data_IF_089335988073
#
_entry.id   IF_089335988073
#
_cell.length_a   1.000
_cell.length_b   1.000
_cell.length_c   1.000
_cell.angle_alpha   90.00
_cell.angle_beta   90.00
_cell.angle_gamma   90.00
#
_symmetry.space_group_name_H-M   'P 1'
#
loop_
_entity.id
_entity.type
_entity.pdbx_description
1 polymer ?
#
# COMPACT_ATOMS: atom_id res chain seq x y z
N UNK A 1 -37.37 -4.14 22.13
CA UNK A 1 -36.74 -3.34 22.64
C UNK A 1 -35.82 -3.18 22.98
N UNK A 2 -33.97 -2.87 22.19
CA UNK A 2 -33.94 -2.25 21.37
C UNK A 2 -32.45 -2.03 21.18
N UNK A 3 -31.87 -2.14 19.97
CA UNK A 3 -30.18 -1.51 19.88
C UNK A 3 -29.20 -1.87 20.36
N UNK A 4 -28.11 -1.98 20.62
CA UNK A 4 -27.44 -1.48 19.13
C UNK A 4 -25.91 -2.11 19.24
N UNK A 5 -25.33 -2.61 18.19
CA UNK A 5 -24.09 -3.25 18.22
C UNK A 5 -23.07 -2.04 18.32
N UNK A 6 -22.06 -2.29 18.79
CA UNK A 6 -20.81 -1.39 19.32
C UNK A 6 -19.85 -1.92 18.12
N UNK A 7 -19.52 -1.31 17.11
CA UNK A 7 -18.62 -1.58 16.19
C UNK A 7 -17.31 -0.31 16.95
N UNK A 8 -16.89 -0.67 18.20
CA UNK A 8 -15.71 -0.05 18.93
C UNK A 8 -14.44 -0.04 18.03
N UNK A 9 -13.92 1.00 18.18
CA UNK A 9 -12.82 1.52 17.51
C UNK A 9 -11.89 1.36 18.89
N UNK A 10 -10.98 0.10 18.41
CA UNK A 10 -9.54 -0.06 19.02
C UNK A 10 -8.86 1.25 19.34
N UNK A 11 -8.18 0.95 20.33
CA UNK A 11 -6.68 1.81 20.54
C UNK A 11 -5.69 1.29 21.20
N UNK A 12 -4.59 1.28 20.76
CA UNK A 12 -3.35 0.83 21.60
C UNK A 12 -2.49 2.01 22.29
N UNK A 13 -2.24 1.50 23.87
CA UNK A 13 -2.08 1.89 24.98
C UNK A 13 -0.35 2.01 24.30
N UNK A 14 -0.35 3.30 24.45
CA UNK A 14 1.55 3.75 24.53
C UNK A 14 2.37 3.37 25.56
N UNK A 15 1.57 3.01 26.68
CA UNK A 15 2.45 3.06 28.18
C UNK A 15 2.93 1.31 28.08
N UNK A 16 1.70 0.15 27.94
CA UNK A 16 2.48 -0.98 28.06
C UNK A 16 1.73 -1.49 26.75
N UNK A 17 1.31 -1.18 25.55
CA UNK A 17 1.20 -2.44 24.67
C UNK A 17 -0.21 -2.77 24.33
N UNK A 18 -1.00 -2.66 25.36
CA UNK A 18 -2.49 -3.28 25.50
C UNK A 18 -3.44 -2.63 24.28
N UNK A 19 -3.56 -3.22 22.95
CA UNK A 19 -5.19 -3.27 22.73
C UNK A 19 -6.24 -2.84 23.57
N UNK A 20 -7.32 -2.02 23.85
CA UNK A 20 -8.46 -1.99 24.30
C UNK A 20 -9.19 -1.22 23.72
N UNK A 21 -10.22 -1.18 23.89
CA UNK A 21 -11.78 -0.41 23.26
C UNK A 21 -11.49 1.10 23.50
N UNK A 22 -11.80 2.20 22.69
CA UNK A 22 -11.28 3.59 22.71
C UNK A 22 -12.45 4.05 23.43
N UNK A 23 -13.89 3.39 24.02
CA UNK A 23 -14.85 3.88 24.72
C UNK A 23 -13.91 3.72 26.33
N UNK A 24 -12.99 3.36 26.35
CA UNK A 24 -12.56 3.42 27.84
C UNK A 24 -11.54 4.49 27.97
N UNK A 25 -11.84 5.16 29.05
CA UNK A 25 -11.34 6.52 29.74
C UNK A 25 -9.45 6.10 29.64
N UNK A 26 -9.23 4.61 30.13
CA UNK A 26 -8.23 4.34 30.50
C UNK A 26 -7.48 3.32 30.37
N UNK A 27 -6.12 2.77 30.20
CA UNK A 27 -6.28 1.55 29.91
C UNK A 27 -6.28 0.32 31.21
N UNK A 28 -7.32 -0.97 30.53
CA UNK A 28 -7.38 -1.56 32.15
C UNK A 28 -6.04 -2.72 32.06
N UNK A 29 -4.94 -2.10 31.74
CA UNK A 29 -3.30 -3.15 32.79
C UNK A 29 -2.98 -2.08 33.19
N UNK A 30 -2.37 -0.73 32.60
CA UNK A 30 -1.85 0.09 33.23
C UNK A 30 -2.41 1.67 33.72
N UNK A 31 -2.98 1.92 33.79
CA UNK A 31 -4.51 2.47 33.97
C UNK A 31 -3.80 4.12 33.62
N UNK A 32 -2.92 4.13 32.36
CA UNK A 32 -2.77 5.18 32.06
C UNK A 32 -3.48 5.35 30.94
N UNK A 33 -3.98 7.07 30.82
CA UNK A 33 -5.22 7.56 30.22
C UNK A 33 -5.44 7.32 28.92
N UNK A 34 -6.41 7.06 28.30
CA UNK A 34 -6.81 6.97 27.40
C UNK A 34 -6.07 8.34 25.87
N UNK A 35 -5.63 9.18 26.45
CA UNK A 35 -5.69 10.27 25.55
C UNK A 35 -3.36 9.78 24.79
N UNK A 36 -3.32 9.04 25.74
CA UNK A 36 -1.46 8.67 25.42
C UNK A 36 -1.58 7.77 24.40
N UNK A 37 -3.18 7.03 24.32
CA UNK A 37 -3.60 5.83 23.23
C UNK A 37 -3.34 6.41 21.81
N UNK A 38 -2.59 5.41 20.95
CA UNK A 38 -2.91 5.85 19.36
C UNK A 38 -3.98 4.57 18.93
N UNK A 39 -4.45 5.20 17.90
CA UNK A 39 -5.59 4.59 17.27
C UNK A 39 -5.17 3.41 16.14
N UNK A 40 -5.40 2.35 16.74
CA UNK A 40 -5.40 1.11 15.84
C UNK A 40 -6.07 1.11 14.66
N UNK A 41 -5.38 1.45 13.32
CA UNK A 41 -6.17 1.31 12.11
C UNK A 41 -6.03 0.17 11.70
N UNK A 42 -7.33 -1.04 11.80
CA UNK A 42 -7.25 -2.49 11.36
C UNK A 42 -6.82 -2.62 10.11
N UNK A 43 -5.70 -3.11 9.00
CA UNK A 43 -5.48 -2.90 8.32
C UNK A 43 -6.90 -3.08 7.36
N UNK A 44 -7.09 -2.28 6.76
CA UNK A 44 -7.90 -2.27 5.68
C UNK A 44 -7.83 -3.09 4.86
N UNK A 45 -8.54 -4.24 4.35
CA UNK A 45 -8.40 -5.15 3.59
C UNK A 45 -8.62 -4.69 2.09
N UNK A 46 -7.10 -4.53 1.26
CA UNK A 46 -7.07 -3.29 0.34
C UNK A 46 -7.53 -4.38 -0.73
N UNK A 47 -8.68 -4.11 -0.69
CA UNK A 47 -9.43 -4.71 -2.30
C UNK A 47 -8.76 -4.70 -3.45
N UNK A 48 -7.73 -5.79 -3.40
CA UNK A 48 -7.09 -5.62 -4.90
C UNK A 48 -7.59 -7.13 -5.59
N UNK A 49 -7.99 -6.57 -6.83
CA UNK A 49 -8.74 -7.93 -7.75
C UNK A 49 -7.65 -8.86 -7.42
N UNK A 50 -8.37 -9.57 -7.52
CA UNK A 50 -7.72 -11.17 -7.73
C UNK A 50 -7.12 -11.15 -9.24
N UNK A 51 -6.12 -11.60 -9.30
CA UNK A 51 -5.62 -12.47 -10.74
C UNK A 51 -5.68 -14.22 -10.89
N UNK A 52 -5.89 -14.54 -11.65
CA UNK A 52 -6.02 -16.05 -12.58
C UNK A 52 -4.84 -16.63 -12.77
N UNK A 53 -4.04 -17.75 -12.43
CA UNK A 53 -3.07 -18.43 -12.91
C UNK A 53 -2.92 -19.55 -13.19
N UNK A 54 -2.89 -19.82 -14.55
CA UNK A 54 -3.26 -20.84 -15.34
C UNK A 54 -2.39 -21.78 -14.66
N UNK A 55 -2.77 -23.17 -13.65
CA UNK A 55 -1.77 -24.10 -12.88
C UNK A 55 -0.83 -25.13 -13.96
N UNK A 56 -1.08 -25.03 -15.16
CA UNK A 56 -0.21 -25.65 -16.44
C UNK A 56 0.71 -24.88 -17.18
N UNK A 57 0.82 -23.39 -17.43
CA UNK A 57 1.49 -23.13 -18.18
C UNK A 57 1.98 -21.77 -17.29
N UNK A 58 1.32 -21.26 -16.18
CA UNK A 58 1.77 -20.11 -15.57
C UNK A 58 1.16 -19.16 -15.71
N UNK A 59 0.90 -18.84 -17.15
CA UNK A 59 -0.01 -17.49 -17.42
C UNK A 59 -0.73 -16.78 -16.67
N UNK A 60 -0.53 -15.43 -16.25
CA UNK A 60 -1.34 -14.41 -15.06
C UNK A 60 -2.53 -14.03 -16.08
N UNK A 61 -3.93 -14.15 -15.99
CA UNK A 61 -4.86 -13.38 -16.26
C UNK A 61 -5.25 -12.34 -15.61
N UNK A 62 -5.92 -11.15 -15.42
CA UNK A 62 -6.17 -10.37 -14.98
C UNK A 62 -7.98 -10.09 -14.89
N UNK A 63 -8.57 -9.83 -14.33
CA UNK A 63 -9.92 -9.86 -14.08
C UNK A 63 -10.58 -9.63 -12.75
N UNK A 64 -12.17 -10.22 -12.62
CA UNK A 64 -12.99 -9.87 -11.54
C UNK A 64 -13.38 -11.21 -11.68
N UNK A 65 -13.03 -12.20 -12.61
CA UNK A 65 -13.50 -13.92 -12.79
C UNK A 65 -12.46 -14.64 -13.61
N UNK A 66 -11.91 -15.80 -13.41
CA UNK A 66 -11.32 -16.65 -14.49
C UNK A 66 -12.18 -17.04 -15.72
N UNK A 67 -11.15 -16.73 -16.83
CA UNK A 67 -11.46 -17.15 -18.40
C UNK A 67 -11.99 -18.54 -18.39
N UNK A 68 -12.76 -18.86 -19.18
CA UNK A 68 -12.96 -20.25 -19.65
C UNK A 68 -12.48 -21.22 -20.11
N UNK A 69 -11.18 -20.59 -20.75
CA UNK A 69 -10.18 -21.09 -21.46
C UNK A 69 -8.89 -20.34 -21.35
N UNK A 70 -7.38 -20.94 -21.19
CA UNK A 70 -6.60 -20.37 -20.65
C UNK A 70 -6.02 -19.65 -22.19
N UNK A 71 -5.68 -18.67 -22.87
CA UNK A 71 -5.29 -18.15 -23.98
C UNK A 71 -4.22 -18.69 -24.58
N UNK A 72 -3.03 -18.80 -23.36
CA UNK A 72 -1.77 -19.17 -24.05
C UNK A 72 -1.27 -20.72 -24.40
N UNK A 73 -2.11 -21.64 -23.53
CA UNK A 73 -2.17 -22.52 -23.77
C UNK A 73 -3.28 -23.38 -24.17
N UNK A 74 -4.66 -22.75 -23.80
CA UNK A 74 -5.95 -23.43 -24.32
C UNK A 74 -6.37 -24.89 -23.19
N UNK A 75 -5.80 -25.12 -22.37
CA UNK A 75 -6.61 -25.48 -20.82
C UNK A 75 -8.15 -24.84 -20.84
N UNK A 76 -8.70 -25.93 -20.34
CA UNK A 76 -10.13 -25.20 -19.79
C UNK A 76 -10.25 -24.57 -17.93
N UNK A 77 -10.76 -23.38 -17.99
CA UNK A 77 -10.66 -22.54 -16.79
C UNK A 77 -10.62 -23.29 -15.78
N UNK A 78 -10.96 -24.74 -15.78
CA UNK A 78 -10.47 -25.56 -14.14
C UNK A 78 -9.42 -25.80 -13.77
N UNK A 79 -8.14 -25.23 -15.05
CA UNK A 79 -7.28 -25.34 -14.74
C UNK A 79 -7.06 -23.86 -14.31
N UNK A 80 -7.73 -22.90 -14.18
CA UNK A 80 -6.73 -21.23 -13.91
C UNK A 80 -7.23 -21.23 -12.76
N UNK A 81 -6.31 -21.14 -11.59
CA UNK A 81 -6.66 -20.79 -10.24
C UNK A 81 -6.70 -19.16 -9.28
N UNK A 82 -8.05 -18.79 -9.03
CA UNK A 82 -7.78 -18.05 -8.38
C UNK A 82 -6.60 -17.90 -7.28
N UNK A 83 -5.99 -16.44 -7.57
CA UNK A 83 -4.59 -15.94 -6.75
C UNK A 83 -4.66 -14.92 -6.39
N UNK A 84 -4.72 -14.77 -4.61
CA UNK A 84 -4.41 -12.79 -4.11
C UNK A 84 -3.45 -12.67 -4.58
N UNK A 85 -2.61 -11.62 -5.83
CA UNK A 85 -1.66 -11.05 -6.26
C UNK A 85 -0.73 -10.54 -4.69
N UNK A 86 0.33 -11.07 -4.79
CA UNK A 86 1.40 -11.22 -3.59
C UNK A 86 1.40 -9.27 -3.26
N UNK A 87 1.39 -9.01 -2.44
CA UNK A 87 1.89 -7.60 -1.93
C UNK A 87 2.77 -6.87 -2.33
N UNK A 88 3.24 -6.87 -3.56
CA UNK A 88 4.29 -6.53 -4.42
C UNK A 88 4.36 -4.83 -3.94
N UNK A 89 5.75 -4.63 -3.43
CA UNK A 89 5.88 -3.06 -3.05
C UNK A 89 7.32 -2.50 -3.62
N UNK A 90 7.45 -1.39 -4.06
CA UNK A 90 8.70 -1.02 -4.76
C UNK A 90 9.61 -0.20 -3.12
N UNK A 91 10.15 -1.37 -3.20
CA UNK A 91 11.58 -0.67 -2.35
C UNK A 91 12.79 0.13 -2.77
N UNK A 92 12.73 1.18 -2.31
CA UNK A 92 13.74 1.84 -2.39
C UNK A 92 14.94 2.05 -1.55
N UNK A 93 16.33 1.74 -1.62
CA UNK A 93 17.58 1.96 -1.07
C UNK A 93 17.67 3.21 -0.84
N UNK A 94 17.56 4.21 0.41
CA UNK A 94 17.77 5.20 0.67
C UNK A 94 19.77 5.76 0.33
N UNK A 95 20.53 4.86 0.20
CA UNK A 95 22.11 5.20 0.23
C UNK A 95 22.56 5.12 -1.05
N UNK A 96 21.88 4.10 -2.26
CA UNK A 96 22.25 3.83 -3.49
C UNK A 96 20.83 3.87 -4.79
N UNK A 97 19.76 4.53 -3.94
CA UNK A 97 18.52 4.83 -5.05
C UNK A 97 17.75 3.06 -5.54
N UNK A 98 18.86 1.98 -5.59
CA UNK A 98 18.32 0.83 -6.05
C UNK A 98 16.35 0.68 -5.51
N UNK A 99 15.91 0.76 -6.51
CA UNK A 99 14.54 0.15 -6.66
C UNK A 99 14.64 -1.84 -6.95
N UNK A 100 13.40 -2.11 -5.73
CA UNK A 100 13.44 -3.83 -5.88
C UNK A 100 11.56 -3.74 -6.05
N UNK A 101 11.35 -4.60 -6.36
CA UNK A 101 9.91 -4.72 -6.57
C UNK A 101 9.95 -6.29 -5.89
N UNK A 102 9.22 -6.18 -4.11
CA UNK A 102 9.03 -7.66 -3.71
C UNK A 102 7.91 -7.17 -2.68
N UNK A 103 7.58 -8.34 -1.81
CA UNK A 103 6.77 -8.18 -0.94
C UNK A 103 6.80 -7.36 0.74
N UNK A 104 8.66 -7.53 0.40
CA UNK A 104 9.03 -7.00 2.17
C UNK A 104 10.15 -6.31 1.56
N UNK A 105 10.86 -5.56 2.36
CA UNK A 105 12.25 -4.88 2.18
C UNK A 105 13.29 -6.13 2.13
N UNK A 106 14.35 -5.98 1.09
CA UNK A 106 15.31 -7.03 1.47
C UNK A 106 16.80 -7.04 2.80
N UNK A 107 16.57 -8.20 3.24
CA UNK A 107 17.31 -8.08 4.51
C UNK A 107 18.49 -6.76 3.96
N UNK A 108 19.74 -7.39 3.00
CA UNK A 108 20.82 -6.03 2.50
C UNK A 108 20.30 -5.92 1.27
N UNK A 109 20.64 -4.44 0.59
CA UNK A 109 20.47 -4.15 -0.95
C UNK A 109 21.79 -4.58 -1.57
N UNK A 110 21.28 -5.63 -2.78
CA UNK A 110 22.21 -6.20 -3.13
C UNK A 110 22.93 -5.49 -4.42
N UNK A 111 23.10 -4.27 -4.49
CA UNK A 111 24.71 -3.12 -5.27
C UNK A 111 24.78 -2.59 -3.80
N UNK A 112 24.53 -2.21 -2.49
CA UNK A 112 25.76 -1.76 -1.68
C UNK A 112 25.53 -2.42 -0.88
N UNK A 113 24.96 -3.22 -0.05
CA UNK A 113 25.05 -4.44 1.06
C UNK A 113 24.58 -3.36 2.02
N UNK A 114 23.67 -2.22 2.48
CA UNK A 114 23.00 -1.14 3.21
C UNK A 114 22.23 -2.55 3.77
N UNK A 115 21.11 -2.15 4.75
CA UNK A 115 20.54 -2.79 5.75
C UNK A 115 19.47 -2.73 5.33
N UNK A 116 18.02 -3.42 5.63
CA UNK A 116 16.78 -3.33 5.11
C UNK A 116 16.32 -2.36 5.62
N UNK A 117 16.72 -2.14 6.67
CA UNK A 117 16.03 -0.06 7.42
C UNK A 117 16.41 1.00 6.51
N UNK A 118 17.27 0.76 5.65
CA UNK A 118 17.46 1.93 4.84
C UNK A 118 16.67 1.73 3.40
N UNK A 119 16.05 0.85 3.40
CA UNK A 119 15.06 0.81 2.14
C UNK A 119 13.27 1.68 3.15
N UNK A 120 13.10 2.26 2.19
CA UNK A 120 11.62 2.64 1.94
C UNK A 120 10.76 2.33 1.24
N UNK A 121 9.85 1.71 1.47
CA UNK A 121 8.49 1.84 0.59
C UNK A 121 7.89 2.33 0.15
N UNK A 122 8.03 2.70 -1.58
CA UNK A 122 7.58 3.55 -2.52
C UNK A 122 5.57 3.03 -2.88
N UNK A 123 4.77 3.57 -2.45
CA UNK A 123 3.69 2.78 -2.39
C UNK A 123 3.76 2.82 -3.95
N UNK A 124 3.10 1.26 -4.29
CA UNK A 124 3.13 1.22 -6.07
C UNK A 124 1.58 1.56 -6.28
N UNK A 125 1.58 2.55 -7.52
CA UNK A 125 1.01 3.55 -7.86
C UNK A 125 1.87 4.86 -8.54
N UNK A 126 2.19 4.97 -9.57
CA UNK A 126 2.83 6.04 -10.16
C UNK A 126 2.11 7.31 -9.14
N UNK A 127 3.07 8.02 -8.25
CA UNK A 127 2.08 9.25 -7.83
C UNK A 127 2.54 10.44 -9.24
N UNK A 128 1.61 10.78 -9.44
CA UNK A 128 1.93 11.81 -10.57
C UNK A 128 1.38 13.16 -9.91
N UNK A 129 1.98 14.50 -10.20
CA UNK A 129 1.85 15.24 -9.88
C UNK A 129 1.50 15.93 -10.91
N UNK A 130 0.26 17.08 -11.09
CA UNK A 130 -0.34 17.89 -12.43
C UNK A 130 0.09 19.31 -11.95
N UNK A 131 0.57 20.12 -12.96
CA UNK A 131 0.73 21.76 -12.27
C UNK A 131 -1.04 22.09 -12.90
N UNK A 132 -1.21 22.48 -11.91
CA UNK A 132 -2.92 23.43 -12.43
C UNK A 132 -3.07 24.29 -13.23
N UNK A 133 -1.88 24.82 -13.62
CA UNK A 133 -1.91 26.20 -14.28
C UNK A 133 -1.61 25.33 -15.89
N UNK A 134 -0.77 24.38 -16.17
CA UNK A 134 -0.71 24.30 -17.87
C UNK A 134 -0.71 23.06 -17.97
N UNK A 135 -1.19 22.13 -16.40
CA UNK A 135 -1.52 20.80 -16.83
C UNK A 135 -0.58 19.60 -17.08
N UNK A 136 0.92 20.35 -16.61
CA UNK A 136 2.16 19.28 -17.24
C UNK A 136 2.19 18.33 -15.84
N UNK A 137 2.26 17.17 -16.00
CA UNK A 137 2.48 15.88 -15.55
C UNK A 137 3.46 15.13 -15.03
N UNK A 138 4.32 14.97 -13.60
CA UNK A 138 5.10 14.85 -13.43
C UNK A 138 4.90 13.46 -12.56
N UNK A 139 6.02 12.48 -12.94
CA UNK A 139 5.81 11.31 -11.72
C UNK A 139 6.80 11.66 -10.60
N UNK A 140 6.19 10.90 -9.56
CA UNK A 140 6.73 11.53 -8.19
C UNK A 140 6.07 11.96 -6.92
N UNK A 141 6.24 11.51 -5.77
CA UNK A 141 5.36 11.89 -4.87
C UNK A 141 5.57 13.26 -3.79
N UNK A 142 6.74 14.34 -4.93
CA UNK A 142 6.90 15.71 -4.50
C UNK A 142 6.96 16.28 -5.72
N UNK A 143 6.13 17.48 -5.27
CA UNK A 143 5.94 18.59 -6.44
C UNK A 143 7.75 19.41 -6.52
N UNK A 144 8.06 19.54 -7.60
CA UNK A 144 9.21 20.07 -8.04
C UNK A 144 9.49 22.03 -7.30
N UNK A 145 10.63 22.45 -7.83
CA UNK A 145 10.78 23.77 -7.41
C UNK A 145 10.27 24.89 -8.09
N UNK A 146 10.03 24.32 -9.28
CA UNK A 146 9.52 25.19 -10.74
C UNK A 146 9.02 24.23 -11.55
N UNK A 147 7.32 24.47 -12.02
CA UNK A 147 7.12 23.63 -13.16
C UNK A 147 8.44 24.08 -14.48
N UNK A 148 8.69 23.12 -14.90
CA UNK A 148 10.24 22.77 -16.42
C UNK A 148 8.65 23.70 -17.48
N UNK A 149 7.63 23.66 -17.64
CA UNK A 149 6.52 23.77 -18.75
C UNK A 149 6.57 25.44 -18.68
N UNK A 150 5.94 25.83 -17.34
CA UNK A 150 5.89 26.99 -17.56
C UNK A 150 5.89 28.42 -16.40
N UNK A 151 6.76 27.80 -15.61
CA UNK A 151 7.75 28.11 -15.09
C UNK A 151 7.06 28.70 -13.48
N UNK A 152 5.74 28.20 -13.19
CA UNK A 152 4.92 28.37 -11.92
C UNK A 152 5.91 27.55 -10.92
N UNK A 153 5.52 28.18 -9.44
CA UNK A 153 6.18 27.33 -8.57
C UNK A 153 5.64 26.08 -8.29
N UNK A 154 6.45 25.13 -7.13
CA UNK A 154 5.91 24.26 -7.11
C UNK A 154 4.51 23.73 -6.22
N UNK A 155 4.26 24.99 -5.76
CA UNK A 155 2.93 25.09 -5.27
C UNK A 155 2.11 24.85 -5.60
N UNK A 156 1.82 24.89 -7.11
CA UNK A 156 0.86 24.86 -8.12
C UNK A 156 0.98 23.18 -8.77
N UNK A 157 1.24 22.87 -8.04
CA UNK A 157 1.09 21.21 -8.30
C UNK A 157 0.36 20.06 -7.50
N UNK A 158 -0.61 19.58 -7.76
CA UNK A 158 -1.57 18.15 -7.49
C UNK A 158 -1.55 17.34 -7.64
N UNK A 159 -2.08 16.81 -6.27
CA UNK A 159 -1.73 14.98 -7.04
C UNK A 159 -2.85 14.68 -7.88
N UNK A 160 -2.24 13.62 -8.91
CA UNK A 160 -3.20 12.92 -9.23
C UNK A 160 -3.96 11.94 -8.99
N UNK A 161 -5.22 11.93 -8.78
CA UNK A 161 -6.07 10.65 -8.25
C UNK A 161 -6.63 9.73 -9.40
N UNK A 162 -6.26 8.57 -9.75
CA UNK A 162 -6.34 7.68 -10.55
C UNK A 162 -7.79 7.14 -9.88
#
# INVERSE_FOLDING_TARGET
>A
MSKEGNTGAKIHCAVCGRTFDAAADKCPNCSAPASLSQPVFEPREEKREPVFVCTICGHVHEGKAAPDRCENCGVGGELIEERRPALTRTWVCTVCGLKIKSENAPEKCPKCESPAELFKAQKDGIARMRCSICGFEIEGDTAPDRCENCGVDGDMFEPVKN
#
